data_IF_437836979780
#
_entry.id   IF_437836979780
#
_cell.length_a   1.000
_cell.length_b   1.000
_cell.length_c   1.000
_cell.angle_alpha   90.00
_cell.angle_beta   90.00
_cell.angle_gamma   90.00
#
_symmetry.space_group_name_H-M   'P 1'
#
loop_
_entity.id
_entity.type
_entity.pdbx_description
1 polymer ?
#
# COMPACT_ATOMS: atom_id res chain seq x y z
N UNK A 1 57.73 13.73 -21.48
CA UNK A 1 56.97 13.11 -20.43
C UNK A 1 55.74 12.99 -19.81
N UNK A 2 55.27 12.16 -20.01
CA UNK A 2 53.37 12.01 -19.27
C UNK A 2 52.56 13.06 -19.32
N UNK A 3 51.42 12.98 -19.62
CA UNK A 3 50.32 13.68 -19.78
C UNK A 3 49.34 12.83 -18.70
N UNK A 4 48.69 14.08 -17.99
CA UNK A 4 47.46 13.94 -17.34
C UNK A 4 46.18 14.27 -18.08
N UNK A 5 45.83 13.57 -18.47
CA UNK A 5 44.57 14.01 -19.39
C UNK A 5 43.50 13.24 -17.68
N UNK A 6 42.80 13.69 -17.06
CA UNK A 6 42.12 13.38 -16.13
C UNK A 6 40.63 13.71 -16.26
N UNK A 7 40.07 11.75 -16.51
CA UNK A 7 38.78 11.97 -16.73
C UNK A 7 37.76 12.22 -16.17
N UNK A 8 37.12 13.65 -16.61
CA UNK A 8 36.11 14.29 -16.07
C UNK A 8 34.52 13.66 -16.44
N UNK A 9 34.40 12.34 -16.33
CA UNK A 9 32.87 12.17 -16.85
C UNK A 9 32.07 12.05 -15.54
N UNK A 10 31.63 12.81 -15.18
CA UNK A 10 30.61 13.10 -14.18
C UNK A 10 29.23 12.89 -14.24
N UNK A 11 29.13 11.52 -14.26
CA UNK A 11 28.06 10.72 -14.50
C UNK A 11 27.23 10.86 -13.51
N UNK A 12 25.84 12.14 -13.44
CA UNK A 12 25.23 12.19 -13.48
C UNK A 12 23.69 11.62 -13.80
N UNK A 13 23.79 10.35 -13.17
CA UNK A 13 22.43 9.18 -13.39
C UNK A 13 21.34 10.10 -12.49
N UNK A 14 20.97 10.88 -12.74
CA UNK A 14 19.76 11.48 -11.44
C UNK A 14 18.82 10.60 -11.76
N UNK A 15 18.21 9.58 -11.00
CA UNK A 15 17.93 8.77 -10.75
C UNK A 15 16.41 9.97 -10.82
N UNK A 16 15.82 9.65 -11.74
CA UNK A 16 14.44 10.01 -11.91
C UNK A 16 13.61 8.88 -11.35
N UNK A 17 13.61 8.67 -10.36
CA UNK A 17 12.95 7.82 -9.73
C UNK A 17 11.65 9.32 -9.36
N UNK A 18 11.07 9.69 -10.47
CA UNK A 18 9.65 10.21 -10.26
C UNK A 18 8.51 8.88 -10.14
N UNK A 19 8.39 9.50 -8.56
CA UNK A 19 7.32 8.40 -7.99
C UNK A 19 6.33 9.24 -8.61
N UNK A 20 5.35 7.95 -8.82
CA UNK A 20 3.47 8.56 -8.68
C UNK A 20 3.34 9.49 -7.47
N UNK A 21 4.44 10.12 -7.27
CA UNK A 21 3.93 11.01 -5.93
C UNK A 21 2.67 12.24 -6.57
N UNK A 22 2.85 12.49 -7.60
CA UNK A 22 1.60 13.34 -8.26
C UNK A 22 0.24 13.19 -7.93
N UNK A 23 0.32 11.99 -8.15
CA UNK A 23 -1.04 10.99 -8.46
C UNK A 23 -1.36 10.47 -6.92
N UNK A 24 -0.41 10.35 -6.19
CA UNK A 24 -1.10 9.62 -5.08
C UNK A 24 -1.58 11.29 -3.83
N UNK A 25 -1.01 12.21 -4.28
CA UNK A 25 -1.23 13.40 -3.26
C UNK A 25 -2.34 14.15 -4.00
N UNK A 26 -3.00 13.56 -4.93
CA UNK A 26 -4.61 14.31 -5.07
C UNK A 26 -5.23 12.92 -4.63
N UNK A 27 -4.88 12.08 -4.04
CA UNK A 27 -5.73 11.37 -3.06
C UNK A 27 -6.45 11.72 -2.02
N UNK A 28 -7.69 11.63 -1.47
CA UNK A 28 -8.62 12.14 -0.14
C UNK A 28 -7.63 11.43 0.90
N UNK A 29 -7.55 11.57 2.27
CA UNK A 29 -6.92 10.78 3.25
C UNK A 29 -7.87 9.22 3.63
N UNK A 30 -9.56 9.12 3.04
CA UNK A 30 -10.25 7.99 3.05
C UNK A 30 -9.62 7.15 2.10
N UNK A 31 -8.69 7.70 1.01
CA UNK A 31 -9.18 6.35 -0.06
C UNK A 31 -7.46 6.05 0.07
N UNK A 32 -6.30 7.00 0.59
CA UNK A 32 -5.39 6.53 0.79
C UNK A 32 -5.19 5.57 1.76
N UNK A 33 -6.33 5.61 3.42
CA UNK A 33 -6.04 4.85 4.39
C UNK A 33 -6.87 3.31 3.30
N UNK A 34 -7.77 3.80 2.96
CA UNK A 34 -8.62 2.24 1.94
C UNK A 34 -7.53 1.76 0.72
N UNK A 35 -6.71 2.48 0.62
CA UNK A 35 -5.65 1.71 -0.60
C UNK A 35 -4.54 0.83 0.46
N UNK A 36 -4.08 1.78 1.46
CA UNK A 36 -2.91 0.95 2.47
C UNK A 36 -3.76 -0.39 3.04
N UNK A 37 -5.07 -0.33 3.84
CA UNK A 37 -5.93 -1.48 3.80
C UNK A 37 -5.44 -2.53 3.03
N UNK A 38 -6.26 -2.47 1.44
CA UNK A 38 -6.71 -3.66 0.83
C UNK A 38 -5.02 -3.74 0.35
N UNK A 39 -3.98 -3.02 0.22
CA UNK A 39 -2.48 -3.53 0.00
C UNK A 39 -2.10 -4.59 1.15
N UNK A 40 -2.25 -3.77 2.67
CA UNK A 40 -2.00 -4.97 3.76
C UNK A 40 -2.28 -6.12 3.57
N UNK A 41 -4.06 -6.32 3.34
CA UNK A 41 -4.86 -7.88 2.42
C UNK A 41 -4.16 -8.72 1.73
N UNK A 42 -3.44 -8.15 0.52
CA UNK A 42 -3.33 -8.26 -0.11
C UNK A 42 -2.30 -9.25 -0.21
N UNK A 43 -1.32 -8.61 0.52
CA UNK A 43 -0.09 -9.03 1.07
C UNK A 43 0.13 -10.15 2.10
N UNK A 44 -1.14 -10.02 2.88
CA UNK A 44 -1.14 -11.33 4.00
C UNK A 44 -2.26 -12.43 3.48
N UNK A 45 -2.73 -12.13 2.66
CA UNK A 45 -2.94 -12.97 1.81
C UNK A 45 -2.44 -13.89 0.78
N UNK A 46 -1.85 -13.50 0.31
CA UNK A 46 -0.20 -14.22 -0.97
C UNK A 46 0.59 -14.87 -0.62
N UNK A 47 0.18 -16.33 -0.71
CA UNK A 47 1.47 -17.25 -0.69
C UNK A 47 3.11 -16.60 -1.53
N UNK A 48 2.74 -16.11 -2.11
CA UNK A 48 4.09 -15.64 -3.07
C UNK A 48 5.11 -13.84 -2.36
N UNK A 49 6.07 -14.68 -2.53
CA UNK A 49 6.83 -13.69 -1.29
C UNK A 49 6.93 -12.06 -1.88
N UNK A 50 7.21 -12.26 -3.39
CA UNK A 50 7.36 -11.72 -4.04
C UNK A 50 5.96 -10.61 -4.31
N UNK A 51 5.04 -11.58 -4.84
CA UNK A 51 3.46 -10.14 -4.57
C UNK A 51 3.49 -9.66 -3.43
N UNK A 52 4.00 -10.49 -1.83
CA UNK A 52 4.13 -9.77 -0.74
C UNK A 52 4.69 -8.56 -0.40
N UNK A 53 5.93 -8.89 -0.78
CA UNK A 53 6.80 -7.64 -0.18
C UNK A 53 6.88 -6.59 -1.58
N UNK A 54 5.72 -6.59 -2.59
CA UNK A 54 5.30 -5.61 -3.57
C UNK A 54 4.46 -4.44 -2.82
N UNK A 55 3.44 -5.62 -2.43
CA UNK A 55 2.27 -4.99 -1.71
C UNK A 55 2.57 -4.36 -0.80
N UNK A 56 3.55 -4.65 0.13
CA UNK A 56 3.92 -3.82 1.48
C UNK A 56 4.91 -2.98 1.17
N UNK A 57 5.16 -2.78 -0.07
CA UNK A 57 6.17 -1.60 -0.33
C UNK A 57 4.89 -0.52 -0.94
N UNK A 58 3.69 -0.93 -1.64
CA UNK A 58 2.65 -0.11 -1.69
C UNK A 58 2.31 0.27 -0.81
N UNK A 59 1.62 -0.56 0.33
CA UNK A 59 0.98 0.05 1.52
C UNK A 59 1.69 1.27 1.72
N UNK A 60 3.11 1.13 2.31
CA UNK A 60 3.94 2.57 2.69
C UNK A 60 3.72 3.19 1.86
N UNK A 61 3.78 3.65 0.56
CA UNK A 61 3.63 4.82 -0.19
C UNK A 61 2.15 5.34 0.22
N UNK A 62 1.21 4.67 0.55
CA UNK A 62 0.14 5.24 1.27
C UNK A 62 -0.06 5.47 2.73
N UNK A 63 0.92 4.76 3.22
CA UNK A 63 1.20 5.22 4.81
C UNK A 63 1.72 6.95 4.70
N UNK A 64 3.02 6.95 3.86
CA UNK A 64 3.45 8.02 3.77
C UNK A 64 2.68 9.54 3.85
N UNK A 65 1.77 9.33 3.01
CA UNK A 65 1.12 10.57 2.87
C UNK A 65 -0.17 11.25 4.07
N UNK A 66 -0.67 9.80 4.19
CA UNK A 66 -1.94 9.65 5.21
C UNK A 66 -1.25 10.63 7.00
N UNK A 67 -2.09 11.61 7.14
CA UNK A 67 -2.44 12.50 8.07
C UNK A 67 -3.13 11.80 9.08
N UNK A 68 -3.45 10.37 9.35
CA UNK A 68 -4.13 9.42 10.42
C UNK A 68 -3.20 9.09 11.06
N UNK A 69 -3.58 9.00 12.66
CA UNK A 69 -2.32 8.49 13.83
C UNK A 69 -2.16 6.82 13.82
N UNK A 70 -1.24 6.72 14.49
CA UNK A 70 -0.68 5.28 14.08
C UNK A 70 -1.68 4.40 14.21
N UNK A 71 -2.22 4.28 15.49
CA UNK A 71 -3.54 3.23 16.10
C UNK A 71 -4.70 3.41 14.73
N UNK A 72 -4.72 3.72 14.31
CA UNK A 72 -5.52 3.83 12.80
C UNK A 72 -5.32 2.73 11.95
N UNK A 73 -3.70 2.73 12.11
CA UNK A 73 -3.45 1.56 11.31
C UNK A 73 -3.10 0.34 12.03
N UNK A 74 -3.04 0.25 13.18
CA UNK A 74 -2.83 -1.10 13.97
C UNK A 74 -4.18 -1.25 14.22
N UNK A 75 -5.52 -0.68 14.07
CA UNK A 75 -6.62 -1.10 13.91
C UNK A 75 -7.29 -1.83 12.61
N UNK A 76 -6.49 -0.90 11.34
CA UNK A 76 -6.69 -1.59 10.60
C UNK A 76 -5.75 -2.62 9.87
N UNK A 77 -4.61 -2.82 10.35
CA UNK A 77 -3.72 -4.26 10.23
C UNK A 77 -4.61 -5.39 10.19
N UNK A 78 -5.77 -5.50 11.69
CA UNK A 78 -6.28 -6.42 12.12
C UNK A 78 -7.58 -6.40 11.18
N UNK A 79 -8.29 -5.58 10.52
CA UNK A 79 -9.13 -5.32 9.55
C UNK A 79 -8.47 -6.25 8.55
N UNK A 80 -7.43 -5.55 7.91
CA UNK A 80 -6.52 -6.09 7.14
C UNK A 80 -6.60 -7.64 6.83
N UNK A 81 -6.05 -7.67 7.68
CA UNK A 81 -5.72 -9.60 8.39
C UNK A 81 -6.95 -10.30 8.77
N UNK A 82 -8.24 -10.07 8.88
CA UNK A 82 -9.44 -10.70 9.04
C UNK A 82 -10.06 -10.77 7.02
N UNK A 83 -9.86 -9.88 6.64
CA UNK A 83 -10.02 -10.03 5.38
C UNK A 83 -9.39 -10.83 4.63
N UNK A 84 -7.83 -10.88 4.28
CA UNK A 84 -6.93 -11.57 4.02
C UNK A 84 -7.25 -13.17 4.60
N UNK A 85 -7.71 -13.43 5.58
CA UNK A 85 -8.35 -14.50 6.03
C UNK A 85 -10.08 -14.90 5.65
N UNK A 86 -11.03 -14.24 4.56
CA UNK A 86 -12.10 -14.67 4.53
C UNK A 86 -11.93 -15.54 3.21
N UNK A 87 -12.65 -17.05 3.67
CA UNK A 87 -12.46 -17.60 2.74
C UNK A 87 -13.73 -17.50 1.56
N UNK A 88 -13.70 -16.50 1.43
CA UNK A 88 -14.72 -16.48 0.18
C UNK A 88 -15.09 -17.50 -0.86
N UNK A 89 -16.18 -18.15 -1.42
CA UNK A 89 -16.60 -18.88 -2.31
C UNK A 89 -17.26 -18.28 -3.11
N UNK A 90 -16.80 -18.68 -4.92
CA UNK A 90 -17.25 -18.58 -5.58
C UNK A 90 -18.08 -19.57 -6.49
N UNK A 91 -18.66 -19.30 -7.89
CA UNK A 91 -19.16 -20.96 -8.60
C UNK A 91 -18.40 -21.35 -9.30
N UNK A 92 -16.87 -20.74 -9.17
CA UNK A 92 -15.75 -21.23 -10.25
C UNK A 92 -15.12 -21.73 -9.28
N UNK A 93 -14.26 -22.76 -9.46
CA UNK A 93 -12.94 -23.42 -8.16
C UNK A 93 -12.44 -22.29 -8.27
N UNK A 94 -11.36 -21.68 -7.07
CA UNK A 94 -10.60 -21.30 -6.76
C UNK A 94 -10.84 -20.67 -5.54
N UNK A 95 -9.08 -19.39 -4.83
CA UNK A 95 -9.85 -18.63 -3.54
C UNK A 95 -9.82 -17.33 -4.05
N UNK A 96 -10.59 -16.62 -3.25
CA UNK A 96 -11.49 -15.14 -4.08
C UNK A 96 -10.85 -14.36 -3.05
N UNK A 97 -8.98 -14.07 -2.63
CA UNK A 97 -8.69 -13.51 -1.64
C UNK A 97 -8.98 -11.93 -1.92
N UNK A 98 -8.37 -11.96 -3.08
CA UNK A 98 -8.16 -10.26 -4.09
C UNK A 98 -9.94 -9.84 -3.86
N UNK A 99 -10.83 -10.70 -3.93
CA UNK A 99 -12.37 -10.28 -3.84
C UNK A 99 -12.57 -9.77 -2.59
N UNK A 100 -12.03 -10.83 -1.66
CA UNK A 100 -12.18 -10.16 -0.41
C UNK A 100 -11.15 -8.80 0.10
N UNK A 101 -9.65 -8.70 0.10
CA UNK A 101 -9.48 -7.23 0.14
C UNK A 101 -9.91 -6.29 -0.65
N UNK A 102 -10.27 -6.62 -2.05
CA UNK A 102 -11.38 -5.26 -2.18
C UNK A 102 -12.51 -4.63 -2.24
N UNK A 103 -12.96 -5.63 -1.08
CA UNK A 103 -14.15 -5.20 -0.18
C UNK A 103 -13.90 -4.20 0.52
N UNK A 104 -12.44 -4.18 1.16
CA UNK A 104 -12.43 -3.04 2.10
C UNK A 104 -12.67 -1.81 1.75
N UNK A 105 -12.56 -1.79 -0.01
CA UNK A 105 -12.66 -0.36 -0.16
C UNK A 105 -14.59 -0.09 0.03
N UNK A 106 -15.18 -0.72 0.80
CA UNK A 106 -16.75 -0.43 0.70
C UNK A 106 -17.31 -0.80 2.05
N UNK A 107 -16.07 -1.35 3.00
CA UNK A 107 -16.56 -1.64 4.11
C UNK A 107 -17.18 -0.77 5.52
N UNK A 108 -17.97 -1.47 5.97
CA UNK A 108 -18.44 -0.05 7.14
C UNK A 108 -17.25 -0.15 8.10
N UNK A 109 -16.72 -1.34 8.45
CA UNK A 109 -15.39 -0.82 9.54
C UNK A 109 -14.43 -0.44 9.08
N UNK A 110 -14.02 -0.56 7.73
CA UNK A 110 -13.04 0.44 7.03
C UNK A 110 -13.25 1.77 7.35
N UNK A 111 -14.93 2.36 7.23
CA UNK A 111 -15.40 4.27 7.23
C UNK A 111 -15.37 4.62 9.18
N UNK A 112 -15.50 3.11 9.78
CA UNK A 112 -15.71 3.20 11.12
C UNK A 112 -14.43 3.85 11.68
N UNK A 113 -13.64 2.77 11.32
CA UNK A 113 -11.78 3.16 11.72
C UNK A 113 -11.70 4.61 11.47
N UNK A 114 -11.12 4.76 10.07
CA UNK A 114 -11.36 6.31 9.41
C UNK A 114 -11.33 7.26 10.14
N UNK A 115 -13.31 7.25 10.45
CA UNK A 115 -13.49 8.28 11.05
C UNK A 115 -13.43 9.01 12.45
N UNK A 116 -12.90 7.67 12.96
CA UNK A 116 -12.53 7.18 14.47
C UNK A 116 -11.61 8.54 14.79
N UNK A 117 -10.71 8.37 13.66
CA UNK A 117 -9.32 8.91 13.73
C UNK A 117 -8.99 9.88 12.75
N UNK A 118 -9.60 10.23 12.00
CA UNK A 118 -9.63 11.52 11.17
C UNK A 118 -10.40 12.60 11.88
N UNK A 119 -11.31 12.51 12.92
CA UNK A 119 -11.52 13.75 13.40
C UNK A 119 -10.80 14.32 15.12
N UNK A 120 -9.61 13.10 15.37
CA UNK A 120 -9.26 13.84 16.65
C UNK A 120 -8.18 15.02 15.77
#
# INVERSE_FOLDING_TARGET
MRRYTYFLMSLLLGSHVVLAENSLNALSQEALYKNWLTSRCIGKSTDSERTKQDAFRSAAAYLELSELPLDAFEQGEKLAEQYANKNNQGSVKGSYHILACLSLQSASEANVIFFRYSNQ
#
